data_IF_007467845574
#
_entry.id   IF_007467845574
#
_cell.length_a   1.000
_cell.length_b   1.000
_cell.length_c   1.000
_cell.angle_alpha   90.00
_cell.angle_beta   90.00
_cell.angle_gamma   90.00
#
_symmetry.space_group_name_H-M   'P 1'
#
loop_
_entity.id
_entity.type
_entity.pdbx_description
1 polymer ?
#
# COMPACT_ATOMS: atom_id res chain seq x y z
N UNK A 1 -43.99 10.23 57.89
CA UNK A 1 -43.77 9.91 56.31
C UNK A 1 -42.72 10.69 55.69
N UNK A 2 -41.60 9.68 55.90
CA UNK A 2 -40.00 10.18 55.37
C UNK A 2 -40.27 10.12 53.45
N UNK A 3 -39.70 11.12 53.24
CA UNK A 3 -39.78 10.87 51.55
C UNK A 3 -38.46 10.26 51.32
N UNK A 4 -37.92 9.38 50.47
CA UNK A 4 -36.50 9.12 50.51
C UNK A 4 -36.03 9.62 48.88
N UNK A 5 -35.17 10.50 48.27
CA UNK A 5 -35.34 11.22 47.57
C UNK A 5 -34.34 10.11 46.77
N UNK A 6 -34.39 9.62 45.20
CA UNK A 6 -33.28 8.36 44.47
C UNK A 6 -32.27 9.35 44.46
N UNK A 7 -31.17 8.92 44.66
CA UNK A 7 -29.60 9.38 44.10
C UNK A 7 -29.69 8.92 42.74
N UNK A 8 -29.60 9.54 41.58
CA UNK A 8 -29.15 9.73 40.36
C UNK A 8 -27.61 8.94 40.31
N UNK A 9 -26.99 8.03 39.86
CA UNK A 9 -26.13 7.71 39.80
C UNK A 9 -25.34 7.79 38.46
N UNK A 10 -25.39 8.90 38.09
CA UNK A 10 -25.07 9.18 36.58
C UNK A 10 -23.68 8.35 36.67
N UNK A 11 -23.13 7.18 35.62
CA UNK A 11 -22.15 6.61 35.50
C UNK A 11 -21.86 7.90 34.09
N UNK A 12 -20.88 8.48 33.81
CA UNK A 12 -19.85 8.68 33.04
C UNK A 12 -19.33 7.83 32.15
N UNK A 13 -19.97 7.23 31.69
CA UNK A 13 -19.01 6.07 30.55
C UNK A 13 -18.03 7.00 29.81
N UNK A 14 -17.03 6.93 30.09
CA UNK A 14 -15.25 7.67 29.30
C UNK A 14 -15.38 6.76 28.70
N UNK A 15 -15.70 7.02 26.65
CA UNK A 15 -15.37 6.51 26.51
C UNK A 15 -13.84 6.68 26.43
N UNK A 16 -13.20 5.34 25.84
CA UNK A 16 -11.65 5.32 25.82
C UNK A 16 -10.99 6.14 24.40
N UNK A 17 -10.60 7.40 24.78
CA UNK A 17 -9.36 7.73 23.24
C UNK A 17 -8.90 6.60 22.91
N UNK A 18 -9.36 6.06 21.75
CA UNK A 18 -8.44 5.75 21.04
C UNK A 18 -7.19 6.47 20.69
N UNK A 19 -6.37 6.40 21.34
CA UNK A 19 -4.89 6.54 21.54
C UNK A 19 -4.36 6.63 19.57
N UNK A 20 -4.53 7.86 19.36
CA UNK A 20 -4.25 7.96 17.70
C UNK A 20 -2.38 7.82 17.77
N UNK A 21 -2.67 5.95 17.36
CA UNK A 21 -1.53 5.63 17.15
C UNK A 21 -1.02 5.63 15.34
N UNK A 22 -1.73 6.47 15.10
CA UNK A 22 -1.32 7.46 13.84
C UNK A 22 0.39 7.67 14.55
N UNK A 23 1.37 6.73 14.37
CA UNK A 23 2.93 7.26 14.19
C UNK A 23 3.34 8.46 13.40
N UNK A 24 3.12 9.31 14.10
CA UNK A 24 3.86 11.01 13.69
C UNK A 24 4.97 10.48 13.52
N UNK A 25 5.41 10.36 11.99
CA UNK A 25 6.41 10.22 11.13
C UNK A 25 7.95 11.07 11.89
N UNK A 26 8.27 10.14 12.87
CA UNK A 26 9.39 10.45 13.20
C UNK A 26 10.78 11.57 12.71
N UNK A 27 10.69 13.24 13.02
CA UNK A 27 11.78 13.63 12.19
C UNK A 27 13.24 12.96 12.21
N UNK A 28 13.30 12.43 11.01
CA UNK A 28 14.53 11.26 11.41
C UNK A 28 14.29 9.97 10.19
N UNK A 29 12.95 9.77 10.02
CA UNK A 29 13.01 8.72 9.01
C UNK A 29 12.53 9.39 7.98
N UNK A 30 13.66 9.30 7.15
CA UNK A 30 13.90 9.73 5.82
C UNK A 30 13.31 8.63 4.72
N UNK A 31 12.37 9.13 4.38
CA UNK A 31 11.53 7.60 2.49
C UNK A 31 12.01 7.81 2.21
N UNK A 32 12.49 6.69 1.08
CA UNK A 32 13.05 6.56 0.27
C UNK A 32 12.14 6.34 -0.91
N UNK A 33 11.67 6.64 -2.21
CA UNK A 33 10.66 6.52 -3.30
C UNK A 33 10.97 6.30 -4.41
N UNK A 34 10.84 5.50 -5.05
CA UNK A 34 11.37 5.02 -6.77
C UNK A 34 10.01 4.45 -7.20
N UNK A 35 9.90 4.94 -8.77
CA UNK A 35 9.21 4.52 -9.19
C UNK A 35 8.92 4.09 -10.88
N UNK A 36 8.26 3.62 -11.81
CA UNK A 36 7.88 3.79 -13.04
C UNK A 36 7.68 2.95 -13.73
N UNK A 37 7.15 2.81 -14.60
CA UNK A 37 6.29 2.10 -15.69
C UNK A 37 7.49 0.63 -16.62
N UNK A 38 6.60 -0.70 -16.65
CA UNK A 38 6.96 -1.56 -17.60
C UNK A 38 5.98 -1.78 -18.61
N UNK A 39 6.81 -2.37 -19.83
CA UNK A 39 5.46 -3.53 -20.37
C UNK A 39 5.42 -5.10 -20.01
N UNK A 40 4.32 -5.64 -20.36
CA UNK A 40 4.38 -6.95 -19.40
C UNK A 40 3.69 -7.73 -20.70
N UNK A 41 4.83 -8.42 -21.23
CA UNK A 41 4.23 -9.38 -22.57
C UNK A 41 4.13 -10.43 -21.98
N UNK A 42 4.26 -10.45 -21.08
CA UNK A 42 4.28 -12.16 -20.39
C UNK A 42 4.01 -12.57 -19.37
N UNK A 43 3.45 -13.28 -18.86
CA UNK A 43 2.68 -14.05 -17.59
C UNK A 43 3.20 -13.47 -16.15
N UNK A 44 4.40 -13.19 -16.21
CA UNK A 44 5.59 -13.44 -15.05
C UNK A 44 6.16 -11.98 -15.60
N UNK A 45 6.16 -10.85 -15.04
CA UNK A 45 7.00 -9.90 -15.47
C UNK A 45 8.08 -9.56 -13.61
N UNK A 46 9.30 -9.11 -14.25
CA UNK A 46 10.14 -8.84 -12.97
C UNK A 46 11.09 -7.44 -13.59
N UNK A 47 10.51 -6.62 -12.27
CA UNK A 47 11.22 -5.56 -12.38
C UNK A 47 12.58 -5.27 -10.97
N UNK A 48 13.42 -4.72 -11.93
CA UNK A 48 14.44 -4.08 -10.86
C UNK A 48 14.50 -2.66 -10.65
N UNK A 49 14.70 -2.83 -9.31
CA UNK A 49 15.03 -1.04 -9.16
C UNK A 49 16.03 -0.31 -9.40
N UNK A 50 16.07 0.95 -9.77
CA UNK A 50 17.11 1.80 -10.34
C UNK A 50 18.34 1.57 -9.17
N UNK A 51 18.20 1.65 -7.96
CA UNK A 51 18.93 1.20 -6.79
C UNK A 51 18.28 0.26 -5.71
N UNK A 52 18.94 -0.77 -4.77
CA UNK A 52 18.74 -1.19 -4.39
C UNK A 52 18.47 -0.27 -2.95
N UNK A 53 17.40 -0.39 -2.19
CA UNK A 53 16.55 -0.55 -0.67
C UNK A 53 17.71 -1.32 0.13
N UNK A 54 17.61 -0.76 1.40
CA UNK A 54 17.96 -0.97 2.68
C UNK A 54 17.36 -2.28 3.56
N UNK A 55 16.08 -2.41 3.03
CA UNK A 55 15.05 -3.29 3.25
C UNK A 55 14.06 -2.65 2.01
N UNK A 56 13.46 -4.77 2.02
CA UNK A 56 12.57 -5.17 1.11
C UNK A 56 11.38 -3.76 1.37
N UNK A 57 10.98 -2.76 0.44
CA UNK A 57 9.92 -1.68 0.34
C UNK A 57 8.64 -1.79 0.49
N UNK A 58 7.69 -0.95 0.79
CA UNK A 58 6.39 -1.12 0.14
C UNK A 58 6.15 -1.12 -0.73
N UNK A 59 5.26 -2.37 -2.29
CA UNK A 59 4.87 -1.76 -3.58
C UNK A 59 3.74 -2.15 -3.92
N UNK A 60 3.52 -0.57 -4.64
CA UNK A 60 1.83 -0.82 -5.48
C UNK A 60 2.43 -0.77 -6.82
N UNK A 61 1.07 -0.92 -7.25
CA UNK A 61 1.04 -1.37 -8.79
C UNK A 61 0.05 -1.31 -9.50
N UNK A 62 0.09 -0.67 -10.57
CA UNK A 62 -1.62 0.04 -11.49
C UNK A 62 -1.39 -0.57 -12.95
N UNK A 63 -2.07 -1.65 -12.99
CA UNK A 63 -1.86 -1.91 -14.75
C UNK A 63 -3.08 -1.21 -15.72
N UNK A 64 -2.27 -1.13 -17.13
CA UNK A 64 -3.44 -0.32 -17.85
C UNK A 64 -2.93 -1.03 -19.22
N UNK A 65 -3.74 -0.58 -20.24
CA UNK A 65 -3.99 -1.05 -21.57
C UNK A 65 -3.47 0.60 -22.09
N UNK A 66 -2.65 0.25 -22.71
CA UNK A 66 -1.62 1.40 -23.40
C UNK A 66 -2.80 1.42 -24.40
N UNK A 67 -3.21 3.22 -24.78
CA UNK A 67 -4.46 3.28 -25.62
C UNK A 67 -5.67 3.26 -26.13
N UNK A 68 -5.99 1.82 -24.89
CA UNK A 68 -7.59 1.24 -25.23
C UNK A 68 -8.44 2.14 -23.73
N UNK A 69 -8.08 2.91 -23.22
CA UNK A 69 -8.96 3.64 -21.99
C UNK A 69 -9.77 2.45 -21.56
N UNK A 70 -9.63 1.61 -21.60
CA UNK A 70 -10.77 0.68 -20.87
C UNK A 70 -9.86 -0.23 -19.40
N UNK A 71 -10.69 -0.21 -18.64
CA UNK A 71 -10.47 -1.17 -17.28
C UNK A 71 -9.59 -2.25 -17.72
N UNK A 72 -8.73 -3.04 -16.70
CA UNK A 72 -8.02 -3.53 -16.49
C UNK A 72 -8.91 -5.56 -15.90
N UNK A 73 -9.30 -5.80 -17.06
CA UNK A 73 -10.12 -7.07 -16.15
C UNK A 73 -9.89 -7.89 -15.12
N UNK A 74 -8.41 -8.32 -15.05
CA UNK A 74 -7.69 -9.19 -13.75
C UNK A 74 -7.19 -8.27 -13.74
N UNK A 75 -6.92 -8.16 -11.94
CA UNK A 75 -5.65 -7.66 -11.53
C UNK A 75 -4.37 -8.14 -11.15
N UNK A 76 -3.51 -7.58 -11.54
CA UNK A 76 -1.84 -7.96 -11.22
C UNK A 76 -1.82 -8.22 -9.58
N UNK A 77 -0.98 -9.31 -9.84
CA UNK A 77 -0.34 -10.00 -8.18
C UNK A 77 1.28 -9.55 -7.95
N UNK A 78 1.76 -9.20 -6.95
CA UNK A 78 2.89 -9.15 -6.40
C UNK A 78 3.24 -10.92 -5.61
N UNK A 79 4.12 -11.32 -6.54
CA UNK A 79 4.46 -12.63 -5.81
C UNK A 79 6.02 -12.31 -4.95
N UNK A 80 6.91 -11.51 -5.60
CA UNK A 80 7.71 -11.63 -4.31
C UNK A 80 7.82 -10.24 -4.72
N UNK A 81 8.74 -9.49 -3.40
CA UNK A 81 9.44 -8.30 -2.77
C UNK A 81 10.71 -8.55 -2.35
N UNK A 82 11.98 -7.69 -2.64
CA UNK A 82 13.19 -7.61 -2.19
C UNK A 82 13.69 -6.73 -2.24
N UNK A 83 15.01 -6.19 -2.05
CA UNK A 83 15.59 -5.16 -1.40
C UNK A 83 16.32 -4.91 -2.76
N UNK A 84 16.03 -5.50 -4.19
CA UNK A 84 16.57 -4.97 -5.41
C UNK A 84 15.38 -5.27 -7.05
N UNK A 85 14.55 -5.69 -5.85
CA UNK A 85 13.41 -5.39 -6.99
C UNK A 85 12.01 -6.53 -6.98
N UNK A 86 11.02 -6.67 -7.78
CA UNK A 86 9.92 -7.49 -7.24
C UNK A 86 9.38 -8.02 -8.51
N UNK A 87 8.30 -9.03 -8.24
CA UNK A 87 7.86 -10.11 -9.59
C UNK A 87 6.49 -9.44 -9.60
N UNK A 88 5.65 -9.09 -10.73
CA UNK A 88 4.61 -9.05 -11.12
C UNK A 88 4.21 -10.51 -11.93
N UNK A 89 2.77 -11.15 -11.11
CA UNK A 89 2.12 -12.57 -12.18
C UNK A 89 1.04 -11.97 -12.27
N UNK A 90 0.18 -12.28 -13.58
CA UNK A 90 -0.99 -12.57 -13.45
C UNK A 90 -1.34 -12.67 -15.23
N UNK A 91 -2.45 -13.28 -15.64
CA UNK A 91 -2.56 -14.45 -17.14
C UNK A 91 -2.54 -12.71 -17.86
N UNK A 92 -3.04 -11.97 -17.71
CA UNK A 92 -3.13 -10.36 -18.70
C UNK A 92 -1.59 -9.76 -19.15
N UNK A 93 -1.45 -10.18 -20.25
CA UNK A 93 -0.47 -9.96 -20.64
C UNK A 93 -0.68 -9.34 -22.56
N UNK A 94 0.11 -8.43 -22.89
CA UNK A 94 0.32 -7.86 -24.49
C UNK A 94 1.13 -6.92 -24.80
N UNK A 95 1.23 -6.53 -26.33
CA UNK A 95 2.37 -5.69 -26.70
C UNK A 95 2.15 -4.27 -25.73
N UNK A 96 0.75 -3.99 -25.62
CA UNK A 96 0.08 -3.09 -25.52
C UNK A 96 0.24 -2.61 -23.73
N UNK A 97 -0.15 -3.89 -23.22
CA UNK A 97 -0.36 -4.39 -21.44
C UNK A 97 0.92 -3.63 -20.61
N UNK A 98 0.64 -2.44 -19.63
CA UNK A 98 2.07 -2.10 -19.23
C UNK A 98 1.45 -2.23 -17.68
N UNK A 99 2.75 -1.98 -16.98
CA UNK A 99 2.68 -2.15 -15.28
C UNK A 99 3.41 -1.07 -14.69
N UNK A 100 2.94 0.67 -14.32
CA UNK A 100 3.14 1.50 -13.57
C UNK A 100 3.34 0.65 -12.22
N UNK A 101 4.34 1.23 -11.38
CA UNK A 101 4.66 0.82 -9.86
C UNK A 101 5.24 2.08 -9.15
N UNK A 102 5.13 2.29 -8.08
CA UNK A 102 5.21 2.94 -6.50
C UNK A 102 5.82 1.83 -6.13
N UNK A 103 7.76 2.15 -5.31
CA UNK A 103 7.93 1.43 -4.13
C UNK A 103 8.59 2.80 -2.83
N UNK A 104 7.78 2.22 -2.08
CA UNK A 104 8.54 2.94 -0.68
C UNK A 104 9.00 2.60 0.54
N UNK A 105 10.11 2.95 0.80
CA UNK A 105 10.80 2.38 2.43
C UNK A 105 10.98 3.20 3.41
N UNK A 106 11.44 3.51 4.34
CA UNK A 106 12.54 4.02 5.19
C UNK A 106 13.85 4.21 4.74
N UNK A 107 14.59 4.85 5.17
CA UNK A 107 16.10 4.95 5.42
C UNK A 107 16.50 4.16 5.96
#
# INVERSE_FOLDING_TARGET
MSTVKPAVHTSEHKIPELGSKHGAMVPGDALEFQGGAANKNTGTLQINFPRAFAHPPVVTISPYWAGQGQEVGHTDTLSSVTTTGFTVVSANQAANYYVMWLAVANK
#
